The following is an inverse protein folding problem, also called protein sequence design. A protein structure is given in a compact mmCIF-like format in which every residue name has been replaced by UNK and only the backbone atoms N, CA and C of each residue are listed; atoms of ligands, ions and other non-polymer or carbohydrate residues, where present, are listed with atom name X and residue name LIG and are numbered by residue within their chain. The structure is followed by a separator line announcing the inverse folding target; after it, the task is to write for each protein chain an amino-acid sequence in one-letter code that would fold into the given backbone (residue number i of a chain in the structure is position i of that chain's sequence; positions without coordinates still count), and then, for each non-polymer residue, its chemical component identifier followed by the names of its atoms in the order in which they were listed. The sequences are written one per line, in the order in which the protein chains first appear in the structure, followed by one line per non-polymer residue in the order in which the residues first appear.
data_IF_375875731776
#
_entry.id   IF_375875731776
#
_cell.length_a   1.000
_cell.length_b   1.000
_cell.length_c   1.000
_cell.angle_alpha   90.00
_cell.angle_beta   90.00
_cell.angle_gamma   90.00
#
_symmetry.space_group_name_H-M   'P 1'
#
loop_
_entity.id
_entity.type
_entity.pdbx_description
1 polymer ?
#
# COMPACT_ATOMS: atom_id res chain seq x y z
N UNK A 1 4.04 -2.95 18.15
CA UNK A 1 2.85 -2.77 17.74
C UNK A 1 1.55 -3.16 18.80
N UNK A 2 0.37 -2.96 19.02
CA UNK A 2 -0.37 -3.74 20.04
C UNK A 2 -0.99 -4.68 19.04
N UNK A 3 -1.26 -5.62 19.96
CA UNK A 3 -1.72 -7.32 19.19
C UNK A 3 -3.09 -6.85 18.22
N UNK A 4 -3.74 -5.60 18.32
CA UNK A 4 -4.94 -5.27 17.47
C UNK A 4 -4.96 -4.55 16.94
N UNK A 5 -3.54 -3.26 16.82
CA UNK A 5 -3.52 -2.59 15.52
C UNK A 5 -3.09 -3.92 14.33
N UNK A 6 -2.12 -4.96 15.04
CA UNK A 6 -1.27 -5.92 13.94
C UNK A 6 -2.68 -6.60 13.33
N UNK A 7 -3.43 -7.18 14.00
CA UNK A 7 -4.50 -8.00 13.33
C UNK A 7 -5.54 -6.90 12.54
N UNK A 8 -5.47 -5.69 12.57
CA UNK A 8 -6.28 -4.68 11.87
C UNK A 8 -5.05 -4.30 10.28
N UNK A 9 -3.92 -4.72 10.53
CA UNK A 9 -3.02 -4.06 9.71
C UNK A 9 -3.19 -5.27 8.60
N UNK A 10 -2.99 -6.63 9.25
CA UNK A 10 -3.05 -7.78 8.26
C UNK A 10 -4.71 -8.17 8.22
N UNK A 11 -5.47 -7.53 8.40
CA UNK A 11 -6.98 -8.10 7.74
C UNK A 11 -7.35 -8.41 6.21
N UNK A 12 -6.62 -7.38 5.49
CA UNK A 12 -6.89 -7.49 4.31
C UNK A 12 -5.86 -7.74 3.26
N UNK A 13 -4.54 -8.83 4.04
CA UNK A 13 -3.63 -9.35 2.99
C UNK A 13 -3.95 -10.58 2.62
N UNK A 14 -4.15 -10.95 1.52
CA UNK A 14 -4.63 -11.96 0.68
C UNK A 14 -4.11 -13.11 0.02
N UNK A 15 -2.57 -12.89 0.03
CA UNK A 15 -1.85 -13.81 -0.44
C UNK A 15 -1.83 -13.95 -1.67
N UNK A 16 -2.47 -13.34 -2.64
CA UNK A 16 -2.33 -13.39 -4.13
C UNK A 16 -1.19 -12.76 -4.93
N UNK A 17 -0.39 -12.73 -4.24
CA UNK A 17 1.10 -11.75 -4.92
C UNK A 17 0.71 -10.93 -5.59
N UNK A 18 -0.09 -10.08 -5.28
CA UNK A 18 -0.26 -8.38 -5.66
C UNK A 18 -0.82 -7.67 -4.71
N UNK A 19 -0.63 -6.72 -4.30
CA UNK A 19 -0.64 -5.84 -3.64
C UNK A 19 -0.78 -4.12 -3.99
N UNK A 20 -1.97 -3.92 -3.92
CA UNK A 20 -2.62 -2.51 -4.50
C UNK A 20 -1.88 -0.96 -3.12
N UNK A 21 -1.19 -0.29 -3.76
CA UNK A 21 -0.98 1.35 -3.15
C UNK A 21 -1.75 2.42 -3.81
N UNK A 22 -2.04 3.15 -3.40
CA UNK A 22 -2.46 4.61 -4.00
C UNK A 22 -3.13 5.44 -3.17
N UNK A 23 -3.61 6.40 -3.66
CA UNK A 23 -4.52 7.32 -2.80
C UNK A 23 -5.72 6.50 -2.20
N UNK A 24 -6.45 7.32 -0.94
CA UNK A 24 -7.92 6.65 -0.64
C UNK A 24 -8.90 7.76 -1.62
N UNK A 25 -8.19 8.90 -1.97
CA UNK A 25 -9.20 9.81 -2.32
C UNK A 25 -7.93 10.06 -3.34
N UNK A 26 -7.99 9.65 -5.05
CA UNK A 26 -7.46 10.35 -6.32
C UNK A 26 -7.81 11.92 -6.58
N UNK A 27 -7.15 12.80 -6.66
CA UNK A 27 -7.66 14.16 -6.95
C UNK A 27 -7.93 14.54 -8.50
N UNK A 28 -7.97 13.27 -9.27
CA UNK A 28 -8.35 13.33 -10.60
C UNK A 28 -9.35 12.93 -11.31
N UNK A 29 -9.80 12.09 -10.13
CA UNK A 29 -10.48 11.39 -10.18
C UNK A 29 -10.11 9.83 -10.23
N UNK A 30 -11.11 8.80 -10.64
CA UNK A 30 -10.49 7.29 -10.84
C UNK A 30 -10.99 6.32 -9.43
N UNK A 31 -10.48 5.32 -9.38
CA UNK A 31 -10.97 4.03 -7.87
C UNK A 31 -9.88 4.67 -6.97
N UNK A 32 -10.28 4.43 -5.74
CA UNK A 32 -9.58 3.93 -4.93
C UNK A 32 -8.53 3.22 -4.96
N UNK A 33 -7.18 2.50 -3.98
CA UNK A 33 -6.97 1.61 -3.56
C UNK A 33 -7.49 0.32 -3.44
N UNK A 34 -8.06 0.96 -2.27
CA UNK A 34 -9.38 -0.38 -1.82
C UNK A 34 -10.26 -0.66 -2.88
N UNK A 35 -11.06 -0.12 -3.52
CA UNK A 35 -11.47 -0.30 -4.73
C UNK A 35 -10.98 -1.06 -5.99
N UNK A 36 -9.53 -0.48 -6.21
CA UNK A 36 -9.06 -1.60 -7.33
C UNK A 36 -8.42 -2.69 -6.55
N UNK A 37 -8.29 -3.12 -5.34
CA UNK A 37 -7.35 -4.13 -4.59
C UNK A 37 -8.83 -5.09 -4.80
N UNK A 38 -9.94 -4.84 -4.15
CA UNK A 38 -10.98 -5.59 -3.95
C UNK A 38 -11.57 -6.21 -5.52
N UNK A 39 -11.35 -5.35 -6.59
CA UNK A 39 -11.81 -5.94 -7.99
C UNK A 39 -10.54 -7.09 -8.24
N UNK A 40 -9.21 -6.85 -7.91
CA UNK A 40 -8.28 -8.17 -8.29
C UNK A 40 -8.26 -8.81 -7.34
N UNK A 41 -8.81 -8.80 -6.49
CA UNK A 41 -8.54 -10.00 -4.95
C UNK A 41 -7.08 -9.25 -4.64
N UNK A 42 -6.76 -8.68 -4.60
CA UNK A 42 -5.17 -8.36 -4.53
C UNK A 42 -5.32 -7.76 -2.60
N UNK A 43 -4.06 -7.98 -2.13
CA UNK A 43 -3.79 -7.08 -1.07
C UNK A 43 -3.43 -5.59 -0.75
N UNK A 44 -4.31 -5.17 0.04
CA UNK A 44 -4.16 -3.71 0.49
C UNK A 44 -4.31 -3.19 2.00
N UNK A 45 -3.65 -1.83 2.47
CA UNK A 45 -3.92 -1.31 3.48
C UNK A 45 -5.23 -0.94 4.06
N UNK A 46 -5.57 -1.26 5.01
CA UNK A 46 -6.81 -0.30 5.81
C UNK A 46 -6.82 -1.17 7.30
N UNK A 47 -7.10 -0.46 7.89
CA UNK A 47 -7.20 -0.24 9.07
C UNK A 47 -8.48 0.40 10.22
N UNK A 48 -9.78 1.00 8.65
CA UNK A 48 -10.45 1.74 9.09
C UNK A 48 -10.20 2.99 10.23
N UNK A 49 -11.69 2.92 10.95
CA UNK A 49 -11.67 4.18 12.01
C UNK A 49 -10.44 4.09 12.91
N UNK A 50 -10.04 2.95 12.94
CA UNK A 50 -8.57 2.87 14.31
C UNK A 50 -7.75 3.85 13.36
N UNK A 51 -7.38 3.96 12.00
CA UNK A 51 -6.74 5.37 11.51
C UNK A 51 -6.74 6.33 12.23
N UNK A 52 -7.74 6.91 12.64
CA UNK A 52 -8.24 8.36 12.99
C UNK A 52 -7.67 8.34 14.72
N UNK A 53 -7.90 6.76 15.47
CA UNK A 53 -7.71 6.99 16.58
C UNK A 53 -5.99 6.85 16.71
N UNK A 54 -5.37 6.23 15.79
CA UNK A 54 -4.09 6.03 15.70
C UNK A 54 -2.98 7.48 16.22
N UNK A 55 -2.00 7.33 16.56
CA UNK A 55 -0.90 8.30 16.33
C UNK A 55 -0.33 8.37 15.24
N UNK A 56 0.62 8.82 15.00
CA UNK A 56 1.27 9.03 13.62
C UNK A 56 2.31 8.08 13.13
N UNK A 57 3.09 7.98 14.83
CA UNK A 57 3.66 6.66 14.83
C UNK A 57 2.96 5.23 15.21
N UNK A 58 1.80 4.82 15.22
CA UNK A 58 1.05 3.95 14.96
C UNK A 58 1.09 3.55 13.69
N UNK A 59 -0.26 4.73 12.94
CA UNK A 59 0.19 4.98 11.26
C UNK A 59 0.65 3.97 10.70
N UNK A 60 1.90 5.18 10.86
CA UNK A 60 3.38 4.54 9.95
C UNK A 60 3.76 3.13 10.39
N UNK A 61 3.79 2.57 11.50
CA UNK A 61 4.67 1.72 11.71
C UNK A 61 3.39 0.18 11.66
N UNK A 62 1.79 0.55 11.46
CA UNK A 62 0.76 -0.29 10.72
C UNK A 62 0.51 -0.42 9.03
N UNK A 63 1.23 1.08 8.74
CA UNK A 63 1.55 1.18 7.05
C UNK A 63 2.73 0.29 6.38
N UNK A 64 3.98 0.69 6.86
CA UNK A 64 5.50 -0.34 7.25
C UNK A 64 5.07 -2.09 6.93
N UNK A 65 4.64 -2.20 8.16
CA UNK A 65 4.60 -3.80 8.68
C UNK A 65 3.66 -4.16 7.19
N UNK A 66 2.72 -3.80 6.53
CA UNK A 66 1.96 -4.71 5.21
C UNK A 66 3.12 -4.26 4.35
N UNK A 67 3.30 -2.93 4.42
CA UNK A 67 4.29 -3.13 3.13
C UNK A 67 6.06 -4.16 3.26
N UNK A 68 6.79 -4.47 4.92
CA UNK A 68 7.10 -5.71 5.07
C UNK A 68 6.76 -7.02 4.22
N UNK A 69 5.83 -6.98 4.63
CA UNK A 69 5.07 -8.38 4.34
C UNK A 69 4.68 -8.55 2.64
N UNK A 70 4.43 -7.01 2.18
CA UNK A 70 4.34 -7.53 0.36
C UNK A 70 5.95 -7.58 -0.11
N UNK A 71 6.86 -7.20 0.61
CA UNK A 71 8.48 -7.10 0.28
C UNK A 71 8.62 -8.27 0.54
N UNK A 72 8.63 -9.01 1.34
CA UNK A 72 8.95 -10.28 1.68
C UNK A 72 8.23 -11.53 1.11
N UNK A 73 6.81 -11.49 0.75
CA UNK A 73 5.76 -12.37 -0.28
C UNK A 73 6.71 -11.74 -1.76
N UNK A 74 7.54 -11.06 -1.94
CA UNK A 74 7.81 -10.20 -3.13
C UNK A 74 6.57 -10.06 -4.24
N UNK A 75 5.31 -9.77 -3.81
CA UNK A 75 4.28 -9.26 -4.28
C UNK A 75 4.73 -8.29 -5.47
N UNK A 76 3.80 -8.26 -6.74
CA UNK A 76 4.02 -7.24 -7.41
C UNK A 76 3.05 -5.89 -6.94
N UNK A 77 3.24 -4.47 -6.91
CA UNK A 77 2.84 -3.85 -6.44
C UNK A 77 1.92 -2.98 -7.69
N UNK A 78 0.89 -2.75 -7.63
CA UNK A 78 -0.28 -2.18 -8.09
C UNK A 78 -0.41 -0.99 -7.94
N UNK A 79 -0.66 0.26 -8.47
CA UNK A 79 -1.04 1.14 -8.37
C UNK A 79 -2.50 1.67 -8.96
N UNK A 80 -3.38 2.30 -7.83
CA UNK A 80 -4.81 2.28 -8.69
C UNK A 80 -5.11 3.74 -9.18
N UNK A 81 -3.61 4.45 -9.64
CA UNK A 81 -3.43 5.91 -10.39
C UNK A 81 -2.24 5.99 -10.88
N UNK A 82 -2.21 6.22 -12.32
CA UNK A 82 -0.92 6.61 -12.69
C UNK A 82 0.28 6.66 -11.60
N UNK A 83 1.28 6.55 -11.93
CA UNK A 83 2.35 7.36 -10.95
C UNK A 83 2.61 8.59 -10.79
N UNK A 84 2.80 9.35 -12.07
CA UNK A 84 2.93 10.34 -12.01
C UNK A 84 1.66 11.47 -11.62
N UNK A 85 0.48 11.15 -10.97
CA UNK A 85 -0.41 11.69 -10.23
C UNK A 85 -0.31 11.38 -8.63
N UNK A 86 1.07 10.85 -8.83
CA UNK A 86 0.92 10.65 -6.47
C UNK A 86 2.07 11.73 -6.64
N UNK A 87 1.87 12.36 -5.58
CA UNK A 87 2.57 13.66 -5.14
C UNK A 87 3.91 12.73 -4.05
N UNK A 88 4.95 13.16 -3.89
CA UNK A 88 5.60 13.18 -2.88
C UNK A 88 5.68 13.02 -1.49
N UNK A 89 4.76 14.26 -1.49
CA UNK A 89 4.09 14.64 -0.42
C UNK A 89 3.64 14.23 0.56
N UNK A 90 3.07 12.92 0.10
CA UNK A 90 1.08 12.04 0.61
C UNK A 90 2.09 11.10 1.04
N UNK A 91 1.52 9.94 1.55
CA UNK A 91 1.25 8.58 2.43
C UNK A 91 2.21 7.57 1.43
N UNK A 92 1.21 7.68 -0.03
CA UNK A 92 1.15 7.09 -1.13
C UNK A 92 2.93 6.90 -1.70
N UNK A 93 3.33 8.54 -1.69
CA UNK A 93 4.08 9.02 -1.85
C UNK A 93 5.43 8.01 -1.36
N UNK A 94 5.17 8.24 -0.10
CA UNK A 94 6.21 7.58 1.03
C UNK A 94 6.17 6.28 1.20
N UNK A 95 5.24 5.24 0.88
CA UNK A 95 5.16 4.01 0.64
C UNK A 95 5.55 3.95 -0.93
N UNK A 96 5.68 4.62 -1.94
CA UNK A 96 6.86 3.95 -2.88
C UNK A 96 8.09 4.39 -2.47
N UNK A 97 8.49 5.27 -2.37
CA UNK A 97 9.90 5.54 -1.90
C UNK A 97 10.37 4.14 -0.63
N UNK A 98 9.60 3.94 0.08
CA UNK A 98 10.09 2.85 0.73
C UNK A 98 9.86 1.37 0.16
N UNK A 99 9.20 1.19 -0.39
CA UNK A 99 9.16 -0.20 -1.82
C UNK A 99 10.24 0.13 -2.60
N UNK A 100 11.23 1.66 -3.16
CA UNK A 100 12.12 1.09 -3.89
C UNK A 100 12.83 1.10 -3.59
N UNK A 101 13.47 2.16 -2.24
CA UNK A 101 14.41 1.45 -1.44
C UNK A 101 14.98 -0.36 -0.72
N UNK A 102 13.67 -0.57 -0.86
CA UNK A 102 13.54 -2.08 -0.74
C UNK A 102 13.85 -2.62 -1.80
N UNK A 103 14.44 -2.26 -3.19
CA UNK A 103 14.58 -3.34 -4.13
C UNK A 103 13.51 -3.31 -5.35
N UNK A 104 12.50 -2.36 -5.40
CA UNK A 104 11.31 -2.66 -6.60
C UNK A 104 11.75 -1.45 -7.52
N UNK A 105 11.59 -1.61 -8.37
CA UNK A 105 11.53 -1.05 -9.75
C UNK A 105 10.42 -0.87 -10.09
N UNK A 106 9.82 0.34 -10.98
CA UNK A 106 8.87 0.72 -11.88
C UNK A 106 8.74 0.04 -13.17
N UNK A 107 8.21 -0.28 -13.83
CA UNK A 107 8.31 -1.42 -14.79
C UNK A 107 7.12 -0.55 -15.77
N UNK A 108 5.87 0.07 -15.62
CA UNK A 108 5.26 0.78 -16.51
C UNK A 108 4.61 2.16 -15.39
N UNK A 109 3.63 2.81 -15.72
CA UNK A 109 2.85 3.49 -15.07
C UNK A 109 2.14 3.14 -13.73
N UNK A 110 1.82 1.93 -13.65
CA UNK A 110 1.19 1.39 -12.85
C UNK A 110 1.69 0.11 -11.95
N UNK A 111 2.40 -0.13 -12.45
CA UNK A 111 3.57 -1.24 -11.59
C UNK A 111 4.89 -1.28 -10.88
N UNK A 112 5.07 -1.79 -10.19
CA UNK A 112 6.59 -1.95 -9.32
C UNK A 112 6.74 -3.26 -9.37
N UNK A 113 7.82 -4.41 -10.09
CA UNK A 113 8.26 -5.70 -9.15
C UNK A 113 9.65 -5.50 -8.90
N UNK A 114 9.31 -6.58 -7.86
CA UNK A 114 11.22 -6.50 -7.22
C UNK A 114 11.97 -7.28 -8.09
N UNK A 115 13.14 -6.54 -7.63
CA UNK A 115 14.08 -7.13 -8.11
C UNK A 115 14.92 -8.25 -8.31
N UNK A 116 15.57 -9.01 -9.06
CA UNK A 116 15.90 -9.99 -8.95
C UNK A 116 17.27 -9.79 -8.01
#
# INVERSE_FOLDING_TARGET
MSPELLRLSEQHITGSGETVLGPFAPAGGGQSYIDVARDLGASYFDIGDAWNAATPTQQLAANQHVLDIAISNRDTIRLSVPYYEIRPDTFTGAELRYIQEHGYRRIDDTTFVPQN
#
